data_IF_593985427739
#
_entry.id   IF_593985427739
#
_cell.length_a   1.000
_cell.length_b   1.000
_cell.length_c   1.000
_cell.angle_alpha   90.00
_cell.angle_beta   90.00
_cell.angle_gamma   90.00
#
_symmetry.space_group_name_H-M   'P 1'
#
loop_
_entity.id
_entity.type
_entity.pdbx_description
1 polymer ?
#
# COMPACT_ATOMS: atom_id res chain seq x y z
N UNK A 1 3.22 -7.84 -2.20
CA UNK A 1 2.62 -7.03 -1.06
C UNK A 1 2.70 -8.08 0.36
N UNK A 2 2.51 -6.96 1.38
CA UNK A 2 2.80 -7.08 3.02
C UNK A 2 1.11 -7.41 3.17
N UNK A 3 0.91 -8.00 4.30
CA UNK A 3 -0.56 -8.46 4.90
C UNK A 3 -0.18 -8.11 6.30
N UNK A 4 -1.61 -8.07 6.94
CA UNK A 4 -1.47 -7.49 8.44
C UNK A 4 -0.54 -6.64 9.00
N UNK A 5 -0.79 -5.62 8.18
CA UNK A 5 0.23 -4.45 8.51
C UNK A 5 -0.52 -3.19 10.04
N UNK A 6 0.76 -2.98 10.66
CA UNK A 6 0.54 -2.01 11.16
C UNK A 6 0.46 -0.68 10.88
N UNK A 7 0.33 -0.11 9.72
CA UNK A 7 -0.29 1.20 8.93
C UNK A 7 1.17 1.65 9.78
N UNK A 8 1.99 1.47 9.38
CA UNK A 8 3.52 2.01 9.20
C UNK A 8 4.31 1.53 8.29
N UNK A 9 5.23 2.68 7.66
CA UNK A 9 6.32 2.15 6.83
C UNK A 9 7.52 2.93 7.08
N UNK A 10 8.69 2.83 7.44
CA UNK A 10 9.92 4.10 7.66
C UNK A 10 10.78 3.39 6.44
N UNK A 11 11.36 4.29 5.40
CA UNK A 11 12.03 4.44 4.70
C UNK A 11 13.20 5.26 5.21
N UNK A 12 14.40 4.64 4.86
CA UNK A 12 15.63 5.56 5.81
C UNK A 12 16.53 5.94 4.74
N UNK A 13 17.03 6.81 4.42
CA UNK A 13 18.26 7.29 3.21
C UNK A 13 19.70 7.80 4.17
N UNK A 14 20.32 6.51 3.98
CA UNK A 14 21.42 6.54 5.22
C UNK A 14 22.55 7.63 4.59
N UNK A 15 22.47 7.52 3.10
CA UNK A 15 23.77 8.71 1.96
C UNK A 15 22.89 10.21 2.45
N UNK A 16 21.91 10.39 2.73
CA UNK A 16 21.01 11.88 2.98
C UNK A 16 20.99 12.21 4.25
N UNK A 17 20.72 11.07 5.01
CA UNK A 17 20.76 11.49 6.67
C UNK A 17 19.05 11.74 6.69
N UNK A 18 17.92 11.11 6.22
CA UNK A 18 16.77 11.67 6.40
C UNK A 18 15.93 10.17 6.67
N UNK A 19 14.95 10.09 7.18
CA UNK A 19 13.97 9.13 6.96
C UNK A 19 12.89 9.43 6.84
N UNK A 20 11.68 8.95 6.10
CA UNK A 20 10.66 9.26 5.70
C UNK A 20 9.75 8.23 6.19
N UNK A 21 8.38 8.61 6.87
CA UNK A 21 7.84 7.64 7.75
C UNK A 21 6.15 7.67 7.02
N UNK A 22 5.62 6.94 6.11
CA UNK A 22 4.26 6.89 6.79
C UNK A 22 3.13 6.10 6.84
N UNK A 23 2.33 6.58 7.71
CA UNK A 23 1.61 5.72 8.53
C UNK A 23 0.19 6.40 8.18
N UNK A 24 -1.11 5.33 8.38
CA UNK A 24 -2.13 5.03 8.09
C UNK A 24 -3.02 4.58 8.98
N UNK A 25 -3.64 4.46 8.69
CA UNK A 25 -5.38 3.55 9.57
C UNK A 25 -5.35 1.97 8.88
N UNK A 26 -4.57 1.42 9.86
CA UNK A 26 -4.37 -0.48 9.30
C UNK A 26 -5.62 -1.30 9.55
N UNK A 27 -6.29 -0.75 10.73
CA UNK A 27 -7.94 -1.03 10.69
C UNK A 27 -9.22 -1.20 9.21
N UNK A 28 -8.66 0.24 8.49
CA UNK A 28 -9.11 0.58 7.22
C UNK A 28 -8.59 -0.29 6.05
N UNK A 29 -6.90 -0.29 5.96
CA UNK A 29 -5.83 -0.36 5.21
C UNK A 29 -5.06 -1.20 5.69
N UNK A 30 -5.34 -2.80 5.29
CA UNK A 30 -4.79 -3.96 6.54
C UNK A 30 -3.57 -4.24 5.81
N UNK A 31 -3.44 -3.82 4.47
CA UNK A 31 -2.25 -4.54 3.75
C UNK A 31 -1.64 -3.46 3.45
N UNK A 32 -0.50 -3.63 2.29
CA UNK A 32 0.43 -2.05 1.71
C UNK A 32 1.36 -3.12 0.93
N UNK A 33 1.36 -3.06 -0.44
CA UNK A 33 1.70 -3.07 -1.50
C UNK A 33 2.90 -2.14 -1.39
N UNK A 34 4.19 -3.06 -1.63
CA UNK A 34 5.43 -2.07 -1.51
C UNK A 34 5.98 -2.02 -3.72
N UNK A 35 5.98 -1.37 -4.12
CA UNK A 35 6.53 -0.98 -5.27
C UNK A 35 7.72 -0.62 -5.40
N UNK A 36 8.79 -1.15 -5.44
CA UNK A 36 10.50 -1.13 -6.28
C UNK A 36 10.34 -0.59 -7.93
N UNK A 37 10.10 0.73 -8.20
CA UNK A 37 10.57 0.66 -9.48
C UNK A 37 12.48 1.04 -9.72
N UNK A 38 13.21 0.51 -10.20
CA UNK A 38 14.53 0.46 -10.46
C UNK A 38 14.73 0.26 -11.92
N UNK A 39 14.35 1.37 -13.09
CA UNK A 39 14.40 1.62 -14.26
C UNK A 39 14.24 0.76 -15.15
N UNK A 40 13.48 -0.38 -14.80
CA UNK A 40 12.59 -1.98 -15.30
C UNK A 40 11.53 -1.68 -15.88
N UNK A 41 11.21 -0.72 -16.13
CA UNK A 41 9.95 0.19 -16.78
C UNK A 41 10.48 0.75 -18.51
N UNK A 42 10.67 0.41 -19.42
CA UNK A 42 11.13 0.86 -21.01
C UNK A 42 9.78 1.42 -21.41
N UNK A 43 8.74 1.41 -21.31
CA UNK A 43 7.48 1.72 -21.92
C UNK A 43 7.52 3.62 -21.25
N UNK A 44 6.70 3.73 -22.10
CA UNK A 44 5.85 5.45 -21.91
C UNK A 44 5.16 5.44 -20.92
N UNK A 45 5.13 6.14 -20.03
CA UNK A 45 5.90 7.89 -19.69
C UNK A 45 6.93 7.46 -18.72
N UNK A 46 7.19 5.64 -18.68
CA UNK A 46 8.56 5.69 -17.86
C UNK A 46 10.06 5.91 -18.20
N UNK A 47 10.38 5.08 -19.15
CA UNK A 47 11.30 5.46 -20.38
C UNK A 47 12.54 5.13 -19.56
N UNK A 48 12.67 3.69 -18.68
CA UNK A 48 13.89 3.20 -18.06
C UNK A 48 14.34 4.61 -16.63
N UNK A 49 13.49 5.69 -17.20
CA UNK A 49 14.31 6.64 -15.68
C UNK A 49 13.78 6.91 -14.73
N UNK A 50 12.63 5.93 -14.40
CA UNK A 50 12.32 6.25 -12.63
C UNK A 50 12.99 5.11 -11.78
N UNK A 51 13.56 6.02 -10.63
CA UNK A 51 13.86 5.14 -9.72
C UNK A 51 12.76 5.32 -8.76
N UNK A 52 11.93 4.92 -7.90
CA UNK A 52 11.37 5.05 -6.86
C UNK A 52 10.91 3.81 -6.24
N UNK A 53 10.41 4.31 -5.02
CA UNK A 53 9.51 3.33 -3.84
C UNK A 53 8.16 3.46 -3.73
N UNK A 54 7.43 2.78 -4.40
CA UNK A 54 5.79 2.88 -3.84
C UNK A 54 5.58 2.48 -2.56
N UNK A 55 4.78 3.37 -1.82
CA UNK A 55 4.09 2.32 -0.45
C UNK A 55 2.58 2.95 -0.67
N UNK A 56 2.13 1.75 -0.80
CA UNK A 56 0.87 2.12 -1.09
C UNK A 56 -0.15 0.70 -0.19
N UNK A 57 -0.55 1.49 0.55
CA UNK A 57 -1.99 0.98 1.76
C UNK A 57 -2.84 0.60 0.87
N UNK A 58 -3.62 -0.43 1.34
CA UNK A 58 -4.84 -0.90 0.48
C UNK A 58 -5.55 -1.92 1.20
N UNK A 59 -6.75 -2.30 1.06
CA UNK A 59 -7.24 -3.04 1.18
C UNK A 59 -7.57 -4.11 0.32
N UNK A 60 -7.16 -4.70 -0.67
CA UNK A 60 -6.93 -5.52 -1.96
C UNK A 60 -6.34 -6.52 -2.13
N UNK A 61 -6.86 -7.87 -2.98
CA UNK A 61 -5.98 -8.62 -3.17
C UNK A 61 -4.82 -8.52 -4.20
N UNK A 62 -3.72 -7.56 -4.11
CA UNK A 62 -3.22 -7.54 -5.21
C UNK A 62 -3.49 -7.22 -6.54
N UNK A 63 -2.72 -8.00 -7.56
CA UNK A 63 -3.61 -8.02 -8.96
C UNK A 63 -3.92 -9.43 -9.52
N UNK A 64 -4.85 -9.65 -8.46
CA UNK A 64 -6.27 -11.01 -8.92
C UNK A 64 -7.58 -10.79 -9.54
N UNK A 65 -7.66 -9.37 -9.25
CA UNK A 65 -8.70 -8.90 -9.89
C UNK A 65 -10.12 -8.68 -9.38
N UNK A 66 -10.94 -8.09 -9.20
CA UNK A 66 -11.95 -8.03 -8.34
C UNK A 66 -12.52 -9.30 -8.43
N UNK A 67 -12.94 -10.19 -8.85
CA UNK A 67 -13.86 -11.78 -8.79
C UNK A 67 -12.89 -12.18 -7.15
N UNK A 68 -11.56 -12.38 -7.63
CA UNK A 68 -10.86 -12.66 -6.49
C UNK A 68 -10.82 -12.04 -4.98
N UNK A 69 -10.84 -10.31 -5.12
CA UNK A 69 -11.00 -9.53 -4.10
C UNK A 69 -12.60 -9.21 -3.45
N UNK A 70 -13.12 -9.79 -4.33
CA UNK A 70 -14.89 -10.58 -3.70
C UNK A 70 -15.08 -11.37 -3.33
N UNK A 71 -14.19 -12.64 -3.71
CA UNK A 71 -14.41 -14.29 -2.84
C UNK A 71 -14.26 -14.17 -1.60
N UNK A 72 -15.08 -14.58 -1.07
CA UNK A 72 -15.32 -14.76 0.12
C UNK A 72 -14.24 -16.18 0.82
N UNK A 73 -14.11 -17.02 -0.03
CA UNK A 73 -12.97 -18.59 0.28
C UNK A 73 -11.77 -18.04 -0.22
N UNK A 74 -11.33 -17.04 -0.43
CA UNK A 74 -9.78 -16.80 -0.39
C UNK A 74 -8.84 -16.93 0.81
N UNK A 75 -7.61 -17.33 0.17
CA UNK A 75 -6.84 -17.35 1.65
C UNK A 75 -6.54 -16.38 2.65
N UNK A 76 -6.39 -14.98 1.87
CA UNK A 76 -6.25 -13.66 2.67
C UNK A 76 -7.81 -13.37 3.52
N UNK A 77 -8.72 -13.47 2.96
CA UNK A 77 -10.01 -13.45 3.96
C UNK A 77 -9.99 -14.78 4.54
N UNK A 78 -9.98 -15.90 4.58
CA UNK A 78 -9.65 -17.22 5.03
C UNK A 78 -8.72 -16.96 6.99
N UNK A 79 -7.88 -15.87 6.49
CA UNK A 79 -6.88 -15.87 7.50
C UNK A 79 -7.35 -14.01 8.17
N UNK A 80 -8.30 -13.28 7.57
CA UNK A 80 -9.26 -12.91 8.49
C UNK A 80 -8.71 -11.17 7.91
N UNK A 81 -8.00 -10.97 6.42
CA UNK A 81 -7.36 -10.11 5.91
C UNK A 81 -8.68 -9.57 5.00
N UNK A 82 -9.15 -8.45 5.16
CA UNK A 82 -10.37 -7.52 4.04
C UNK A 82 -9.31 -7.39 2.71
N UNK A 83 -9.90 -7.51 1.80
CA UNK A 83 -9.28 -7.56 0.13
C UNK A 83 -9.82 -6.85 -0.36
N UNK A 84 -11.10 -5.84 -0.10
CA UNK A 84 -11.94 -4.96 -0.27
C UNK A 84 -12.55 -3.76 0.62
N UNK A 85 -13.43 -2.74 0.43
CA UNK A 85 -13.98 -1.66 1.50
C UNK A 85 -14.80 -1.82 0.80
N UNK A 86 -15.70 -2.03 1.79
CA UNK A 86 -17.27 -2.07 1.66
C UNK A 86 -18.02 -0.20 1.67
N UNK A 87 -18.35 0.20 0.44
CA UNK A 87 -19.00 2.02 0.43
C UNK A 87 -20.61 1.95 0.46
N UNK A 88 -21.52 2.64 1.77
CA UNK A 88 -22.53 2.93 1.54
C UNK A 88 -23.08 4.34 0.84
N UNK A 89 -24.27 4.49 0.21
CA UNK A 89 -24.14 5.44 -0.91
C UNK A 89 -24.62 6.53 0.21
N UNK A 90 -24.74 6.53 1.65
CA UNK A 90 -25.15 7.85 2.39
C UNK A 90 -23.92 7.93 3.50
N UNK A 91 -23.13 6.89 3.12
CA UNK A 91 -22.14 7.54 4.17
C UNK A 91 -20.80 7.56 3.95
N UNK A 92 -20.05 9.04 4.49
CA UNK A 92 -18.92 9.09 4.50
C UNK A 92 -18.15 8.75 5.35
N UNK A 93 -16.83 7.63 4.29
CA UNK A 93 -15.90 7.08 5.01
C UNK A 93 -14.86 7.69 4.78
N UNK A 94 -14.00 8.34 5.82
CA UNK A 94 -12.80 8.84 5.68
C UNK A 94 -11.65 8.20 5.84
N UNK A 95 -10.44 8.11 5.10
CA UNK A 95 -9.11 7.57 5.36
C UNK A 95 -8.12 8.51 5.37
N UNK A 96 -7.54 8.32 6.69
CA UNK A 96 -6.70 8.76 7.20
C UNK A 96 -5.31 8.09 7.09
N UNK A 97 -4.19 9.28 6.50
CA UNK A 97 -2.73 8.84 6.38
C UNK A 97 -1.88 10.37 6.79
N UNK A 98 -0.64 10.06 7.27
CA UNK A 98 0.50 10.96 7.15
C UNK A 98 1.99 10.50 6.97
N UNK A 99 2.27 11.51 6.47
CA UNK A 99 4.07 11.68 6.10
C UNK A 99 4.84 12.56 6.86
N UNK A 100 5.86 12.22 7.63
CA UNK A 100 6.69 12.14 8.38
C UNK A 100 8.09 12.37 8.00
N UNK A 101 9.07 13.36 8.01
CA UNK A 101 10.35 13.50 7.63
C UNK A 101 11.22 13.67 9.33
N UNK A 102 11.71 13.02 9.17
CA UNK A 102 12.53 13.36 9.84
C UNK A 102 14.30 13.10 10.07
N UNK A 103 15.39 13.77 10.47
CA UNK A 103 16.89 13.44 9.96
C UNK A 103 16.98 12.01 10.91
N UNK A 104 18.03 11.39 10.46
CA UNK A 104 17.99 9.79 10.60
C UNK A 104 19.63 9.74 11.46
#
# INVERSE_FOLDING_TARGET
MLTGTEGRVTLTNFAERYAVTVSWDAAVLPSCLVWISNGGRLGYPWLGRVCALGIEPCAAAFDLGPAYAGDADTPLRRAGIPTDLAFHAKTKRRIQYSIAVRPS
#
